data_IF_297303193748
#
_entry.id   IF_297303193748
#
_cell.length_a   1.000
_cell.length_b   1.000
_cell.length_c   1.000
_cell.angle_alpha   90.00
_cell.angle_beta   90.00
_cell.angle_gamma   90.00
#
_symmetry.space_group_name_H-M   'P 1'
#
loop_
_entity.id
_entity.type
_entity.pdbx_description
1 polymer ?
#
# COMPACT_ATOMS: atom_id res chain seq x y z
N UNK A 1 -23.33 -26.26 -24.97
CA UNK A 1 -21.80 -25.89 -24.83
C UNK A 1 -22.49 -24.63 -25.74
N UNK A 2 -21.99 -23.67 -24.37
CA UNK A 2 -22.14 -22.41 -24.69
C UNK A 2 -21.01 -21.63 -25.44
N UNK A 3 -21.27 -20.92 -26.57
CA UNK A 3 -20.83 -20.41 -27.56
C UNK A 3 -19.80 -19.68 -26.66
N UNK A 4 -18.53 -19.44 -27.23
CA UNK A 4 -17.73 -18.40 -27.20
C UNK A 4 -18.28 -16.89 -26.49
N UNK A 5 -19.01 -16.77 -27.77
CA UNK A 5 -19.59 -15.10 -27.48
C UNK A 5 -20.63 -15.09 -26.19
N UNK A 6 -21.10 -16.08 -26.05
CA UNK A 6 -22.21 -15.80 -24.93
C UNK A 6 -20.96 -16.48 -23.52
N UNK A 7 -20.40 -16.61 -23.45
CA UNK A 7 -18.90 -16.46 -22.35
C UNK A 7 -18.65 -15.53 -22.20
N UNK A 8 -18.18 -14.74 -23.17
CA UNK A 8 -17.22 -13.23 -23.24
C UNK A 8 -18.42 -12.06 -22.88
N UNK A 9 -19.89 -12.39 -23.50
CA UNK A 9 -20.91 -11.61 -23.19
C UNK A 9 -20.91 -11.56 -21.64
N UNK A 10 -21.31 -12.60 -20.85
CA UNK A 10 -21.49 -12.49 -19.54
C UNK A 10 -20.28 -12.33 -18.39
N UNK A 11 -18.93 -12.57 -19.14
CA UNK A 11 -18.17 -12.12 -18.31
C UNK A 11 -17.85 -10.56 -18.38
N UNK A 12 -18.28 -10.30 -19.72
CA UNK A 12 -18.02 -8.98 -19.57
C UNK A 12 -19.03 -7.71 -19.20
N UNK A 13 -20.41 -8.57 -18.77
CA UNK A 13 -21.74 -8.20 -17.73
C UNK A 13 -21.22 -8.02 -16.14
N UNK A 14 -20.44 -8.92 -15.92
CA UNK A 14 -20.28 -9.42 -14.57
C UNK A 14 -19.59 -8.37 -14.44
N UNK A 15 -18.12 -8.02 -15.07
CA UNK A 15 -17.57 -6.95 -14.85
C UNK A 15 -17.23 -5.35 -14.35
N UNK A 16 -18.69 -5.51 -15.64
CA UNK A 16 -19.07 -3.80 -15.51
C UNK A 16 -20.44 -4.14 -14.40
N UNK A 17 -20.56 -4.82 -13.27
CA UNK A 17 -21.39 -4.75 -12.45
C UNK A 17 -20.50 -4.57 -11.19
N UNK A 18 -19.38 -5.42 -11.17
CA UNK A 18 -18.77 -5.20 -10.17
C UNK A 18 -18.07 -3.97 -9.89
N UNK A 19 -17.63 -3.70 -10.69
CA UNK A 19 -17.21 -2.12 -11.66
C UNK A 19 -18.88 -0.82 -11.13
N UNK A 20 -19.56 -1.25 -11.16
CA UNK A 20 -20.53 -0.55 -10.81
C UNK A 20 -20.77 -0.69 -9.45
N UNK A 21 -20.57 -1.63 -8.61
CA UNK A 21 -21.04 -2.12 -7.47
C UNK A 21 -19.39 -1.08 -6.64
N UNK A 22 -18.55 -1.26 -6.87
CA UNK A 22 -17.12 -0.35 -6.41
C UNK A 22 -17.68 0.73 -5.93
N UNK A 23 -18.27 1.22 -7.40
CA UNK A 23 -17.96 2.95 -7.58
C UNK A 23 -18.97 3.28 -6.45
N UNK A 24 -20.46 2.63 -6.38
CA UNK A 24 -21.33 3.29 -5.71
C UNK A 24 -20.88 3.16 -4.18
N UNK A 25 -20.18 2.14 -4.11
CA UNK A 25 -19.65 1.97 -2.33
C UNK A 25 -18.70 2.69 -2.24
N UNK A 26 -18.11 2.91 -2.76
CA UNK A 26 -16.77 3.99 -2.53
C UNK A 26 -17.25 5.73 -2.51
N UNK A 27 -18.29 6.13 -3.23
CA UNK A 27 -18.85 7.46 -3.49
C UNK A 27 -19.54 7.19 -1.94
N UNK A 28 -20.40 6.14 -1.45
CA UNK A 28 -21.12 5.80 -0.65
C UNK A 28 -20.47 5.96 1.17
N UNK A 29 -18.81 5.29 0.91
CA UNK A 29 -17.49 5.21 1.95
C UNK A 29 -16.95 6.80 2.21
N UNK A 30 -16.76 7.63 0.99
CA UNK A 30 -16.32 9.36 0.98
C UNK A 30 -17.03 9.97 1.21
N UNK A 31 -19.02 9.75 1.01
CA UNK A 31 -19.76 10.63 1.93
C UNK A 31 -20.10 10.10 3.13
N UNK A 32 -19.45 9.28 4.28
CA UNK A 32 -19.30 8.69 5.22
C UNK A 32 -18.22 9.52 5.67
N UNK A 33 -17.03 9.45 5.42
CA UNK A 33 -15.63 10.00 5.85
C UNK A 33 -16.24 11.71 5.90
N UNK A 34 -16.87 12.39 4.75
CA UNK A 34 -17.25 13.89 4.98
C UNK A 34 -18.23 14.12 6.17
N UNK A 35 -19.42 13.24 6.47
CA UNK A 35 -20.41 13.02 7.42
C UNK A 35 -19.95 13.27 8.94
N UNK A 36 -18.49 12.88 8.80
CA UNK A 36 -17.18 12.97 10.34
C UNK A 36 -16.69 14.43 10.37
N UNK A 37 -16.42 15.08 9.36
CA UNK A 37 -15.84 16.36 9.34
C UNK A 37 -16.45 17.13 9.59
N UNK A 38 -16.38 17.87 11.20
CA UNK A 38 -16.64 18.81 12.12
C UNK A 38 -16.06 20.55 11.32
N UNK A 39 -15.15 19.93 10.56
CA UNK A 39 -14.10 21.48 9.69
C UNK A 39 -14.60 21.45 8.75
N UNK A 40 -14.83 22.56 8.04
CA UNK A 40 -15.16 23.42 6.61
C UNK A 40 -13.86 22.43 5.47
N UNK A 41 -12.44 22.80 6.49
CA UNK A 41 -11.28 22.92 5.44
C UNK A 41 -10.88 21.22 5.58
N UNK A 42 -11.36 20.09 6.07
CA UNK A 42 -11.41 18.68 6.32
C UNK A 42 -12.35 18.19 5.40
N UNK A 43 -13.63 18.64 4.92
CA UNK A 43 -14.53 18.20 3.96
C UNK A 43 -14.31 18.91 3.14
N UNK A 44 -13.09 20.29 2.52
CA UNK A 44 -12.71 20.35 1.46
C UNK A 44 -11.70 19.37 0.88
N UNK A 45 -10.55 19.11 1.79
CA UNK A 45 -10.00 18.05 1.91
C UNK A 45 -10.46 16.96 0.86
N UNK A 46 -11.53 16.37 1.66
CA UNK A 46 -12.13 15.24 1.45
C UNK A 46 -12.91 15.38 0.01
N UNK A 47 -13.22 16.40 -0.36
CA UNK A 47 -13.92 16.51 -1.52
C UNK A 47 -12.72 17.10 -3.46
N UNK A 48 -11.48 16.92 -2.32
CA UNK A 48 -10.83 16.78 -3.58
C UNK A 48 -10.20 15.42 -3.77
N UNK A 49 -11.09 14.47 -3.37
CA UNK A 49 -10.76 12.63 -3.31
C UNK A 49 -11.28 12.92 -4.13
N UNK A 50 -10.90 12.03 -5.53
CA UNK A 50 -11.30 11.29 -6.83
C UNK A 50 -11.19 9.81 -6.71
N UNK A 51 -12.06 9.15 -6.93
CA UNK A 51 -12.88 7.38 -6.87
C UNK A 51 -11.88 7.47 -7.52
N UNK A 52 -11.98 7.95 -8.59
CA UNK A 52 -11.63 7.58 -10.55
C UNK A 52 -10.66 7.00 -10.14
N UNK A 53 -9.71 5.54 -10.17
CA UNK A 53 -8.43 5.08 -10.09
C UNK A 53 -8.27 4.96 -8.44
N UNK A 54 -8.95 5.20 -7.61
CA UNK A 54 -8.70 4.37 -6.33
C UNK A 54 -8.55 3.18 -6.50
N UNK A 55 -9.50 1.98 -7.00
CA UNK A 55 -9.14 0.43 -6.61
C UNK A 55 -7.89 0.39 -7.24
N UNK A 56 -7.39 1.11 -8.70
CA UNK A 56 -6.20 0.84 -8.71
C UNK A 56 -4.84 1.68 -8.21
N UNK A 57 -4.51 2.44 -7.06
CA UNK A 57 -4.31 3.12 -6.77
C UNK A 57 -3.37 4.19 -7.26
N UNK A 58 -3.89 4.83 -8.11
CA UNK A 58 -3.76 5.93 -9.05
C UNK A 58 -4.30 7.28 -8.47
N UNK A 59 -3.52 8.00 -7.97
CA UNK A 59 -4.04 9.19 -7.23
C UNK A 59 -3.05 10.57 -7.80
N UNK A 60 -2.70 10.93 -8.91
CA UNK A 60 -1.91 11.87 -9.42
C UNK A 60 -2.44 13.18 -9.45
N UNK A 61 -3.84 12.71 -10.30
CA UNK A 61 -4.97 13.80 -10.05
C UNK A 61 -5.65 14.72 -9.05
N UNK A 62 -5.84 13.38 -7.75
CA UNK A 62 -6.30 13.74 -6.70
C UNK A 62 -5.34 15.10 -5.86
N UNK A 63 -3.91 14.21 -5.81
CA UNK A 63 -2.63 14.98 -5.42
C UNK A 63 -2.66 16.44 -5.35
N UNK A 64 -2.63 16.38 -7.10
CA UNK A 64 -2.85 17.68 -7.60
C UNK A 64 -4.05 18.28 -6.94
N UNK A 65 -5.28 18.20 -7.16
CA UNK A 65 -6.27 18.76 -6.88
C UNK A 65 -6.44 19.40 -5.15
N UNK A 66 -5.57 18.62 -3.64
CA UNK A 66 -5.50 18.43 -3.14
C UNK A 66 -4.54 19.84 -2.49
N UNK A 67 -3.48 20.05 -3.54
CA UNK A 67 -2.29 20.67 -3.38
C UNK A 67 -2.69 21.91 -3.94
N UNK A 68 -3.78 22.07 -4.97
CA UNK A 68 -4.42 23.58 -5.61
C UNK A 68 -5.40 23.79 -4.66
N UNK A 69 -6.66 23.12 -4.02
CA UNK A 69 -7.05 23.70 -3.42
C UNK A 69 -6.18 24.41 -1.46
N UNK A 70 -5.34 24.00 -0.97
CA UNK A 70 -4.78 24.73 -0.25
C UNK A 70 -3.57 25.28 -0.37
N UNK A 71 -3.66 25.56 -1.84
CA UNK A 71 -2.50 26.78 -1.98
C UNK A 71 -2.40 28.17 -1.07
N UNK A 72 -3.60 28.23 -0.67
CA UNK A 72 -4.06 29.90 0.11
C UNK A 72 -3.61 29.58 1.50
N UNK A 73 -3.67 28.63 2.11
CA UNK A 73 -4.35 28.22 3.09
C UNK A 73 -2.80 28.63 3.86
N UNK A 74 -2.80 29.27 5.11
CA UNK A 74 -1.57 29.49 6.33
C UNK A 74 -1.17 28.15 6.92
N UNK A 75 -2.04 27.39 7.29
CA UNK A 75 -1.59 26.07 8.30
C UNK A 75 -2.20 25.31 7.50
N UNK A 76 -1.69 24.71 6.62
CA UNK A 76 -2.35 23.64 5.57
C UNK A 76 -2.03 22.49 6.13
N UNK A 77 -0.78 22.19 6.40
CA UNK A 77 -0.18 20.99 6.81
C UNK A 77 -0.97 20.63 8.10
N UNK A 78 -1.43 21.58 8.91
CA UNK A 78 -1.96 21.11 10.40
C UNK A 78 -3.48 20.83 9.96
N UNK A 79 -3.63 21.39 8.91
CA UNK A 79 -5.26 21.14 8.17
C UNK A 79 -5.67 19.21 8.45
N UNK A 80 -4.20 19.09 7.18
CA UNK A 80 -4.03 17.80 6.77
C UNK A 80 -4.05 16.67 7.51
N UNK A 81 -2.90 17.11 8.98
CA UNK A 81 -2.64 16.10 10.07
C UNK A 81 -4.30 15.91 10.54
N UNK A 82 -5.17 16.57 10.82
CA UNK A 82 -6.16 16.84 11.31
C UNK A 82 -7.39 15.68 11.14
N UNK A 83 -6.79 16.16 9.33
CA UNK A 83 -7.84 14.99 8.34
C UNK A 83 -7.35 13.34 8.59
N UNK A 84 -6.35 13.52 8.52
CA UNK A 84 -5.64 11.95 8.30
C UNK A 84 -6.19 11.43 9.70
N UNK A 85 -5.73 12.33 10.98
CA UNK A 85 -6.19 11.66 12.75
C UNK A 85 -7.90 11.46 12.62
N UNK A 86 -8.28 12.07 11.63
CA UNK A 86 -10.06 12.27 11.94
C UNK A 86 -10.38 10.89 11.51
N UNK A 87 -9.38 10.41 10.09
CA UNK A 87 -9.64 9.18 8.99
C UNK A 87 -9.09 7.96 10.18
N UNK A 88 -8.48 8.03 10.68
CA UNK A 88 -7.37 6.83 11.08
C UNK A 88 -6.93 7.24 12.27
N UNK A 89 -8.01 6.35 13.49
CA UNK A 89 -7.17 6.50 15.01
C UNK A 89 -6.67 5.26 15.18
N UNK A 90 -5.00 4.89 14.29
CA UNK A 90 -4.28 4.14 14.75
C UNK A 90 -2.94 4.63 15.58
N UNK A 91 -3.21 5.87 16.03
CA UNK A 91 -2.00 6.51 16.95
C UNK A 91 -1.09 6.84 15.79
N UNK A 92 -0.79 6.69 14.82
CA UNK A 92 0.24 7.00 14.02
C UNK A 92 0.82 8.52 13.87
N UNK A 93 0.24 9.53 15.25
CA UNK A 93 0.45 10.84 14.98
C UNK A 93 1.87 11.61 14.68
N UNK A 94 2.26 10.31 15.79
CA UNK A 94 3.95 10.91 15.79
C UNK A 94 5.02 10.93 14.22
N UNK A 95 4.54 10.37 13.55
CA UNK A 95 4.87 9.72 12.34
C UNK A 95 4.60 11.30 11.10
N UNK A 96 3.75 11.57 11.52
CA UNK A 96 3.16 12.60 10.66
C UNK A 96 3.84 14.16 10.78
N UNK A 97 4.38 14.56 11.82
CA UNK A 97 5.02 15.20 12.02
C UNK A 97 6.25 15.65 12.11
N UNK A 98 7.05 14.38 11.25
CA UNK A 98 8.02 14.52 10.44
C UNK A 98 7.96 14.49 8.69
N UNK A 99 6.89 14.34 8.60
CA UNK A 99 6.65 14.08 6.99
C UNK A 99 6.82 15.84 6.30
N UNK A 100 7.16 16.20 5.21
CA UNK A 100 6.87 17.49 4.34
C UNK A 100 5.75 17.22 3.92
N UNK A 101 5.23 18.28 3.15
CA UNK A 101 3.85 18.75 2.52
C UNK A 101 3.38 17.39 1.52
N UNK A 102 3.69 17.16 0.99
CA UNK A 102 3.79 16.72 -0.29
C UNK A 102 4.00 15.20 0.46
N UNK A 103 4.28 14.54 1.29
CA UNK A 103 4.57 13.36 2.09
C UNK A 103 2.97 13.29 3.01
N UNK A 104 2.51 14.59 3.17
CA UNK A 104 1.04 14.35 4.18
C UNK A 104 0.41 14.22 3.08
N UNK A 105 -0.02 15.06 2.26
CA UNK A 105 -0.81 14.63 1.12
C UNK A 105 -0.94 13.22 0.63
N UNK A 106 0.26 12.64 0.03
CA UNK A 106 0.35 11.06 -0.12
C UNK A 106 -0.19 10.30 0.86
N UNK A 107 -0.19 10.88 2.43
CA UNK A 107 -0.78 9.57 3.07
C UNK A 107 -2.37 10.33 3.51
N UNK A 108 -2.60 11.37 3.44
CA UNK A 108 -3.88 11.46 3.60
C UNK A 108 -4.64 11.04 2.29
N UNK A 109 -4.55 10.92 0.97
CA UNK A 109 -5.12 10.47 -0.15
C UNK A 109 -4.64 8.75 0.23
N UNK A 110 -3.84 8.05 0.88
CA UNK A 110 -3.66 6.95 1.17
C UNK A 110 -4.68 5.99 2.38
N UNK A 111 -4.61 7.30 3.23
CA UNK A 111 -5.82 7.21 4.73
C UNK A 111 -7.54 7.23 3.84
N UNK A 112 -7.54 8.34 2.83
CA UNK A 112 -8.95 7.90 2.76
C UNK A 112 -8.98 6.92 1.57
N UNK A 113 -7.99 6.44 0.78
CA UNK A 113 -8.26 5.46 -0.48
C UNK A 113 -8.67 3.74 0.66
N UNK A 114 -7.98 3.91 1.91
CA UNK A 114 -8.16 2.40 2.72
C UNK A 114 -9.73 2.71 3.18
N UNK A 115 -10.20 3.26 3.34
CA UNK A 115 -11.91 3.36 3.55
C UNK A 115 -12.46 3.10 2.50
N UNK A 116 -11.98 2.97 1.43
CA UNK A 116 -12.99 2.94 -0.08
C UNK A 116 -13.17 0.90 0.03
N UNK A 117 -14.11 0.47 -0.64
CA UNK A 117 -14.21 -0.81 -0.89
C UNK A 117 -12.88 -1.79 -1.65
N UNK A 118 -12.66 -2.98 -0.97
CA UNK A 118 -11.35 -3.38 -1.55
C UNK A 118 -11.95 -4.79 -1.86
N UNK A 119 -11.68 -5.36 -3.16
CA UNK A 119 -11.46 -7.05 -2.97
C UNK A 119 -10.35 -8.00 -2.01
N UNK A 120 -10.81 -8.38 -1.35
CA UNK A 120 -9.77 -9.30 -0.33
C UNK A 120 -9.19 -10.61 -1.00
N UNK A 121 -7.88 -10.93 -1.47
CA UNK A 121 -7.77 -11.71 -1.83
C UNK A 121 -7.72 -13.41 -1.29
N UNK A 122 -8.38 -13.38 -0.14
CA UNK A 122 -8.52 -14.63 0.40
C UNK A 122 -9.77 -15.39 0.26
N UNK A 123 -10.82 -14.00 0.18
CA UNK A 123 -12.35 -14.61 -0.06
C UNK A 123 -13.07 -14.22 -1.29
N UNK A 124 -12.31 -13.23 -2.02
CA UNK A 124 -13.17 -12.61 -3.18
C UNK A 124 -13.90 -11.67 -3.00
N UNK A 125 -14.34 -11.26 -1.86
CA UNK A 125 -15.59 -10.79 -1.59
C UNK A 125 -15.09 -8.93 -1.56
N UNK A 126 -16.18 -7.93 -1.56
CA UNK A 126 -15.61 -6.87 -1.60
C UNK A 126 -16.00 -6.39 0.00
N UNK A 127 -14.87 -5.68 0.76
CA UNK A 127 -14.82 -5.27 1.99
C UNK A 127 -14.47 -4.04 2.06
N UNK A 128 -15.15 -2.71 3.44
CA UNK A 128 -14.20 -1.85 3.67
C UNK A 128 -13.85 -2.03 5.27
N UNK A 129 -13.29 -0.75 5.53
CA UNK A 129 -13.01 -0.69 6.51
C UNK A 129 -13.39 0.32 7.04
N UNK A 130 -13.83 0.60 8.41
CA UNK A 130 -14.68 1.22 8.91
C UNK A 130 -14.17 2.42 9.35
N UNK A 131 -14.74 3.71 9.95
CA UNK A 131 -13.38 4.68 10.72
C UNK A 131 -13.48 3.89 11.95
N UNK A 132 -11.85 4.34 12.44
CA UNK A 132 -11.25 3.76 13.26
C UNK A 132 -11.38 2.30 13.94
N UNK A 133 -11.25 2.05 13.22
CA UNK A 133 -10.96 0.21 13.13
C UNK A 133 -9.67 -0.06 12.88
N UNK A 134 -9.42 -0.77 13.73
CA UNK A 134 -7.80 -1.22 13.85
C UNK A 134 -7.58 -2.87 13.40
N UNK A 135 -7.34 -2.92 12.05
CA UNK A 135 -7.07 -4.10 11.43
C UNK A 135 -5.95 -5.04 11.93
N UNK A 136 -5.57 -5.85 12.08
CA UNK A 136 -4.95 -7.09 12.74
C UNK A 136 -3.63 -6.91 11.79
N UNK A 137 -3.35 -6.97 10.90
CA UNK A 137 -2.84 -6.73 9.60
C UNK A 137 -2.91 -5.83 8.69
N UNK A 138 -2.13 -5.16 8.20
CA UNK A 138 -2.10 -4.29 7.26
C UNK A 138 -0.81 -4.03 6.38
N UNK A 139 -1.67 -4.25 4.58
CA UNK A 139 -0.46 -4.62 3.57
C UNK A 139 0.75 -3.20 3.79
N UNK A 140 1.58 -4.01 3.59
CA UNK A 140 2.79 -3.74 3.78
C UNK A 140 3.13 -2.22 2.72
N UNK A 141 2.58 -2.75 1.86
CA UNK A 141 3.06 -1.20 0.54
C UNK A 141 1.69 -0.03 0.41
N UNK A 142 0.68 -0.30 1.07
CA UNK A 142 -0.38 0.34 0.76
C UNK A 142 -1.16 0.74 2.09
N UNK A 143 -0.94 -0.09 2.94
CA UNK A 143 -1.15 0.37 4.63
C UNK A 143 -2.90 -0.70 4.49
N UNK A 144 -3.64 -0.86 3.64
CA UNK A 144 -5.03 -1.28 3.82
C UNK A 144 -5.15 -2.68 5.23
N UNK A 145 -5.80 -2.14 5.30
CA UNK A 145 -6.25 -3.47 6.31
C UNK A 145 -6.78 -4.50 5.66
N UNK A 146 -6.25 -5.83 6.83
CA UNK A 146 -7.23 -7.08 6.18
C UNK A 146 -8.54 -7.31 6.85
N UNK A 147 -9.40 -8.15 5.78
CA UNK A 147 -10.58 -7.94 5.68
C UNK A 147 -11.02 -9.49 7.15
N UNK A 148 -10.36 -10.14 7.90
CA UNK A 148 -10.24 -10.57 8.44
C UNK A 148 -11.16 -12.36 8.17
N UNK A 149 -11.22 -12.15 7.27
CA UNK A 149 -12.33 -13.54 6.32
C UNK A 149 -11.16 -14.95 7.05
N UNK A 150 -10.25 -15.25 7.00
CA UNK A 150 -9.59 -16.37 7.87
C UNK A 150 -8.46 -16.29 8.89
N UNK A 151 -8.87 -16.87 9.58
CA UNK A 151 -8.00 -16.94 10.88
C UNK A 151 -6.56 -17.36 10.24
N UNK A 152 -5.57 -16.32 10.23
CA UNK A 152 -4.12 -16.63 9.54
C UNK A 152 -3.70 -17.59 10.19
N UNK A 153 -2.89 -18.57 9.80
CA UNK A 153 -2.33 -19.04 10.81
C UNK A 153 -0.65 -18.45 11.40
N UNK A 154 -0.56 -18.62 13.17
CA UNK A 154 0.42 -17.50 13.31
C UNK A 154 1.95 -17.67 12.86
N UNK A 155 2.24 -19.17 12.45
CA UNK A 155 3.50 -20.00 11.49
C UNK A 155 3.64 -18.73 10.76
N UNK A 156 3.22 -18.17 9.58
CA UNK A 156 3.49 -17.38 8.62
C UNK A 156 4.10 -15.86 9.01
N UNK A 157 3.70 -15.50 10.18
CA UNK A 157 3.96 -14.34 10.84
C UNK A 157 5.24 -14.72 10.96
N UNK A 158 6.15 -15.31 11.98
CA UNK A 158 7.23 -16.07 12.19
C UNK A 158 8.13 -15.92 11.09
N UNK A 159 7.36 -16.08 9.81
CA UNK A 159 8.48 -16.17 8.75
C UNK A 159 9.16 -14.72 7.84
N UNK A 160 8.42 -13.98 8.84
CA UNK A 160 9.08 -12.25 8.27
C UNK A 160 8.00 -12.01 7.29
N UNK A 161 6.91 -12.60 6.59
CA UNK A 161 6.22 -12.60 5.77
C UNK A 161 4.93 -11.42 6.19
N UNK A 162 5.41 -10.11 5.51
CA UNK A 162 4.25 -9.16 5.61
C UNK A 162 3.35 -9.36 4.48
N UNK A 163 1.88 -9.04 5.05
CA UNK A 163 0.54 -9.51 4.63
C UNK A 163 0.87 -8.30 3.13
N UNK A 164 0.14 -8.89 2.43
CA UNK A 164 -0.05 -7.73 0.80
C UNK A 164 -1.75 -7.98 0.30
N UNK A 165 -2.22 -6.95 0.18
CA UNK A 165 -3.82 -6.66 -0.50
C UNK A 165 -4.20 -7.37 -2.08
N UNK A 166 -4.97 -7.51 -2.51
CA UNK A 166 -5.08 -8.29 -3.72
C UNK A 166 -4.85 -6.79 -4.89
N UNK A 167 -4.56 -5.58 -4.62
CA UNK A 167 -4.55 -4.62 -5.70
C UNK A 167 -2.90 -4.78 -5.70
N UNK A 168 -2.45 -4.44 -4.32
CA UNK A 168 -0.78 -4.35 -4.26
C UNK A 168 -0.08 -6.02 -5.09
N UNK A 169 -0.95 -6.91 -4.78
CA UNK A 169 -0.34 -8.20 -5.18
C UNK A 169 -0.53 -8.20 -6.84
N UNK A 170 -1.23 -7.73 -6.99
CA UNK A 170 -1.69 -7.84 -8.86
C UNK A 170 -0.88 -7.05 -9.23
N UNK A 171 -0.60 -5.61 -8.84
CA UNK A 171 0.26 -4.77 -9.45
C UNK A 171 1.98 -5.39 -9.37
N UNK A 172 2.21 -5.66 -8.38
CA UNK A 172 3.17 -6.18 -8.09
C UNK A 172 3.57 -7.63 -8.98
N UNK A 173 2.54 -8.24 -9.31
CA UNK A 173 3.09 -9.79 -10.25
C UNK A 173 3.03 -9.17 -11.64
N UNK A 174 2.51 -7.86 -12.16
CA UNK A 174 2.15 -7.60 -13.13
C UNK A 174 3.12 -6.65 -14.16
N UNK A 175 4.13 -5.81 -13.03
CA UNK A 175 5.39 -5.23 -12.90
C UNK A 175 6.35 -6.48 -12.74
N UNK A 176 6.51 -7.30 -11.96
CA UNK A 176 7.81 -8.17 -11.72
C UNK A 176 8.28 -7.74 -10.83
N UNK A 177 8.07 -7.01 -9.82
CA UNK A 177 8.39 -6.40 -8.58
C UNK A 177 9.25 -7.33 -7.35
N UNK A 178 8.27 -8.02 -7.25
CA UNK A 178 8.68 -9.18 -6.01
C UNK A 178 9.90 -10.24 -6.81
N UNK A 179 9.47 -10.65 -8.39
CA UNK A 179 10.82 -11.17 -8.76
C UNK A 179 11.98 -10.61 -8.93
N UNK A 180 11.92 -9.50 -8.90
CA UNK A 180 13.27 -8.16 -9.60
C UNK A 180 13.84 -8.12 -7.77
N UNK A 181 12.35 -8.48 -6.80
CA UNK A 181 13.32 -7.80 -5.38
C UNK A 181 14.13 -9.10 -5.05
N UNK A 182 13.60 -10.41 -5.47
CA UNK A 182 14.21 -11.62 -4.92
C UNK A 182 15.73 -11.77 -5.76
N UNK A 183 15.79 -11.59 -6.68
CA UNK A 183 16.96 -11.45 -7.97
C UNK A 183 17.45 -10.76 -7.28
N UNK A 184 17.91 -9.17 -6.89
CA UNK A 184 18.86 -8.52 -6.25
C UNK A 184 19.25 -8.81 -5.20
N UNK A 185 18.07 -9.50 -4.60
CA UNK A 185 18.58 -10.45 -2.73
C UNK A 185 19.51 -11.34 -2.88
N UNK A 186 19.40 -12.06 -3.86
CA UNK A 186 19.94 -13.50 -3.83
C UNK A 186 21.52 -13.15 -4.60
N UNK A 187 21.30 -12.32 -5.59
CA UNK A 187 22.51 -11.70 -6.37
C UNK A 187 23.49 -10.75 -5.54
N UNK A 188 22.94 -10.22 -4.18
CA UNK A 188 23.59 -9.43 -3.22
C UNK A 188 24.15 -10.69 -1.99
N UNK A 189 23.40 -11.92 -1.77
CA UNK A 189 23.74 -12.58 -1.00
C UNK A 189 25.14 -13.31 -1.94
N UNK A 190 24.91 -14.16 -3.23
CA UNK A 190 25.73 -14.98 -4.05
C UNK A 190 27.18 -13.31 -3.91
N UNK A 191 27.56 -12.77 -4.33
CA UNK A 191 28.62 -11.39 -4.50
C UNK A 191 29.09 -11.53 -2.63
N UNK A 192 28.04 -11.52 -2.22
CA UNK A 192 28.79 -11.41 -0.38
C UNK A 192 29.51 -12.26 -0.68
N UNK A 193 29.12 -13.62 -0.64
CA UNK A 193 29.65 -14.77 -0.54
C UNK A 193 30.90 -15.12 -1.12
N UNK A 194 30.93 -14.35 -2.34
CA UNK A 194 32.13 -15.06 -3.13
C UNK A 194 33.24 -13.70 -2.58
N UNK A 195 33.15 -12.79 -2.40
CA UNK A 195 33.51 -11.56 -1.94
C UNK A 195 34.65 -12.09 -0.40
N UNK A 196 33.84 -12.39 0.46
CA UNK A 196 33.99 -13.61 2.03
C UNK A 196 35.57 -14.61 1.23
N UNK A 197 34.70 -15.72 0.61
CA UNK A 197 35.64 -16.49 -0.18
C UNK A 197 37.13 -16.05 -0.69
N UNK A 198 37.21 -14.97 -1.51
CA UNK A 198 38.33 -14.04 -1.98
C UNK A 198 39.21 -13.58 -0.82
N UNK A 199 38.47 -12.86 0.29
CA UNK A 199 39.43 -12.47 0.95
C UNK A 199 39.80 -13.43 2.22
N UNK A 200 39.01 -14.78 2.54
CA UNK A 200 39.69 -15.58 3.66
C UNK A 200 41.30 -16.36 2.26
N UNK A 201 40.54 -16.91 0.92
CA UNK A 201 42.17 -17.32 0.18
C UNK A 201 43.08 -16.37 0.46
N UNK A 202 42.89 -14.71 0.42
CA UNK A 202 44.09 -13.86 0.29
C UNK A 202 44.83 -14.00 1.76
N UNK A 203 44.03 -14.29 2.43
CA UNK A 203 44.11 -13.81 4.19
C UNK A 203 45.32 -15.07 4.25
N UNK A 204 45.04 -16.72 3.68
CA UNK A 204 45.49 -17.93 3.56
C UNK A 204 47.00 -17.37 2.52
N UNK A 205 46.74 -17.20 1.74
CA UNK A 205 48.16 -17.12 0.93
C UNK A 205 49.16 -16.15 1.95
N UNK A 206 48.71 -15.04 2.37
CA UNK A 206 49.84 -14.07 2.89
C UNK A 206 50.13 -14.54 4.08
N UNK A 207 49.78 -15.45 4.99
CA UNK A 207 50.24 -16.61 5.76
C UNK A 207 51.25 -17.36 5.09
N UNK A 208 51.01 -18.12 4.37
CA UNK A 208 51.65 -19.27 3.33
C UNK A 208 53.33 -18.67 3.23
N UNK A 209 52.76 -17.08 2.68
CA UNK A 209 53.97 -16.53 1.93
C UNK A 209 54.94 -16.20 3.64
N UNK A 210 54.52 -15.51 4.20
CA UNK A 210 55.29 -15.07 5.79
C UNK A 210 55.85 -16.61 6.20
N UNK A 211 55.19 -17.47 6.27
CA UNK A 211 55.90 -19.02 6.60
C UNK A 211 57.11 -19.65 5.74
N UNK A 212 56.81 -19.02 4.43
CA UNK A 212 58.62 -19.19 3.04
C UNK A 212 59.31 -18.10 3.91
N UNK A 213 59.19 -16.91 4.05
CA UNK A 213 60.20 -16.02 4.88
C UNK A 213 60.74 -15.98 5.95
N UNK A 214 60.68 -17.22 6.55
CA UNK A 214 60.72 -17.43 8.17
C UNK A 214 61.67 -19.05 8.06
N UNK A 215 61.96 -19.40 7.15
CA UNK A 215 62.89 -20.28 6.87
C UNK A 215 63.87 -20.40 6.20
#
# INVERSE_FOLDING_TARGET
MLTLKSVMTKQMTSQLIEGLIWSIEAESALKQIESFAENSKISELINCFKTEGAERNKFEKTQEDIRKCTQTWLEKEKSINKAIELINDDGTIDKLKTLQYIGLVTCLVHTINNRMPKKCKDCNELYKMDIGSRPLFRCMLCNVGMHNCKKMDKNLMVSGLSWMCHGCSVTCKENNIIENAKMQIINKTINGNQLKGKLESKRINEVKEKIRENK
#
